data_IF_398941076463
#
_entry.id   IF_398941076463
#
_cell.length_a   1.000
_cell.length_b   1.000
_cell.length_c   1.000
_cell.angle_alpha   90.00
_cell.angle_beta   90.00
_cell.angle_gamma   90.00
#
_symmetry.space_group_name_H-M   'P 1'
#
loop_
_entity.id
_entity.type
_entity.pdbx_description
1 polymer ?
#
# COMPACT_ATOMS: atom_id res chain seq x y z
N UNK A 1 -11.57 7.38 -16.31
CA UNK A 1 -12.07 5.73 -16.30
C UNK A 1 -11.49 5.25 -14.68
N UNK A 2 -12.37 4.97 -13.74
CA UNK A 2 -11.98 4.49 -12.74
C UNK A 2 -11.94 2.65 -12.98
N UNK A 3 -10.53 2.34 -12.92
CA UNK A 3 -10.07 1.15 -12.97
C UNK A 3 -10.77 0.69 -11.53
N UNK A 4 -12.12 0.19 -11.35
CA UNK A 4 -12.73 -0.64 -10.22
C UNK A 4 -13.92 -0.88 -10.51
N UNK A 5 -13.73 -1.66 -11.73
CA UNK A 5 -14.90 -2.78 -11.69
C UNK A 5 -14.57 -3.94 -11.36
N UNK A 6 -15.86 -3.67 -10.74
CA UNK A 6 -16.02 -4.91 -9.14
C UNK A 6 -14.74 -5.32 -8.29
N UNK A 7 -14.03 -4.74 -7.45
CA UNK A 7 -13.47 -5.33 -6.66
C UNK A 7 -14.03 -6.17 -5.68
N UNK A 8 -13.86 -7.81 -6.11
CA UNK A 8 -14.97 -8.60 -6.27
C UNK A 8 -13.76 -9.69 -5.62
N UNK A 9 -12.59 -10.39 -5.84
CA UNK A 9 -11.39 -10.76 -5.80
C UNK A 9 -10.14 -10.03 -5.71
N UNK A 10 -8.97 -10.91 -5.09
CA UNK A 10 -7.50 -10.45 -5.22
C UNK A 10 -7.11 -9.12 -4.18
N UNK A 11 -5.95 -8.34 -3.89
CA UNK A 11 -5.29 -7.88 -2.94
C UNK A 11 -6.39 -6.38 -2.41
N UNK A 12 -6.83 -5.80 -3.27
CA UNK A 12 -7.68 -4.28 -3.38
C UNK A 12 -9.10 -4.81 -3.03
N UNK A 13 -9.85 -6.64 -2.75
CA UNK A 13 -10.83 -6.66 -2.02
C UNK A 13 -10.09 -7.32 -0.62
N UNK A 14 -9.37 -7.94 0.03
CA UNK A 14 -9.25 -8.14 1.23
C UNK A 14 -8.79 -6.86 1.55
N UNK A 15 -7.80 -5.53 1.04
CA UNK A 15 -8.06 -4.39 2.08
C UNK A 15 -9.17 -3.96 2.29
N UNK A 16 -10.29 -3.80 1.22
CA UNK A 16 -11.56 -3.54 1.76
C UNK A 16 -12.44 -4.11 2.60
N UNK A 17 -12.16 -5.23 2.42
CA UNK A 17 -12.98 -6.37 3.89
C UNK A 17 -12.09 -6.27 4.41
N UNK A 18 -11.25 -5.89 5.19
CA UNK A 18 -9.83 -5.70 6.00
C UNK A 18 -10.60 -4.77 7.44
N UNK A 19 -10.72 -3.65 6.48
CA UNK A 19 -10.84 -1.89 6.38
C UNK A 19 -12.47 -2.22 7.13
N UNK A 20 -13.38 -2.58 6.46
CA UNK A 20 -14.77 -2.85 6.81
C UNK A 20 -15.19 -3.83 7.63
N UNK A 21 -14.14 -4.87 8.11
CA UNK A 21 -13.97 -5.76 9.34
C UNK A 21 -14.03 -5.06 10.49
N UNK A 22 -13.21 -3.58 10.41
CA UNK A 22 -12.38 -3.10 11.71
C UNK A 22 -11.06 -3.72 12.03
N UNK A 23 -10.15 -4.63 11.72
CA UNK A 23 -9.64 -6.15 11.85
C UNK A 23 -8.07 -4.93 12.31
N UNK A 24 -7.33 -5.08 10.76
CA UNK A 24 -5.96 -5.39 10.72
C UNK A 24 -5.63 -3.36 10.76
N UNK A 25 -6.62 -2.28 10.28
CA UNK A 25 -6.10 -1.28 10.36
C UNK A 25 -7.40 -0.33 9.78
N UNK A 26 -7.05 0.90 10.26
CA UNK A 26 -7.62 2.04 10.28
C UNK A 26 -7.05 3.08 9.29
N UNK A 27 -7.99 3.70 8.67
CA UNK A 27 -8.48 4.58 6.93
C UNK A 27 -8.17 5.70 7.68
N UNK A 28 -7.08 6.16 7.72
CA UNK A 28 -6.77 8.04 7.84
C UNK A 28 -7.20 8.84 6.72
N UNK A 29 -7.82 9.99 6.36
CA UNK A 29 -8.22 10.38 5.35
C UNK A 29 -8.03 12.12 6.02
N UNK A 30 -7.62 12.97 4.98
CA UNK A 30 -7.91 14.88 4.90
C UNK A 30 -9.30 14.99 4.87
N UNK A 31 -9.74 15.93 5.37
CA UNK A 31 -11.05 16.58 4.57
C UNK A 31 -11.10 17.42 3.03
N UNK A 32 -9.84 17.65 3.31
CA UNK A 32 -9.60 18.41 0.98
C UNK A 32 -9.82 17.24 0.53
N UNK A 33 -8.93 16.13 0.54
CA UNK A 33 -9.14 14.56 0.17
C UNK A 33 -10.74 14.00 -0.21
N UNK A 34 -10.82 14.46 0.51
CA UNK A 34 -12.95 14.27 0.50
C UNK A 34 -13.50 14.85 -0.22
N UNK A 35 -12.93 16.55 0.09
CA UNK A 35 -14.10 17.06 -0.65
C UNK A 35 -13.43 17.61 -2.23
N UNK A 36 -12.41 16.90 -2.54
CA UNK A 36 -11.96 16.86 -4.03
C UNK A 36 -12.75 15.73 -4.86
N UNK A 37 -13.15 14.65 -3.96
CA UNK A 37 -13.58 13.34 -4.46
C UNK A 37 -15.02 13.37 -4.63
N UNK A 38 -15.67 14.04 -3.67
CA UNK A 38 -16.75 14.67 -4.01
C UNK A 38 -16.97 15.18 -5.25
N UNK A 39 -16.20 16.70 -5.31
CA UNK A 39 -16.50 16.78 -6.21
C UNK A 39 -15.89 16.84 -7.97
N UNK A 40 -15.21 15.75 -7.85
CA UNK A 40 -14.64 14.17 -8.88
C UNK A 40 -15.91 14.11 -9.34
N UNK A 41 -16.84 13.14 -8.48
CA UNK A 41 -17.51 12.28 -8.50
C UNK A 41 -19.27 12.84 -9.06
N UNK A 42 -19.47 13.98 -8.73
CA UNK A 42 -20.34 15.47 -9.12
C UNK A 42 -20.29 16.37 -10.64
N UNK A 43 -19.11 15.63 -11.16
CA UNK A 43 -19.07 16.47 -12.60
C UNK A 43 -19.86 15.51 -13.60
N UNK A 44 -19.62 16.37 -14.79
CA UNK A 44 -21.17 15.88 -15.63
C UNK A 44 -20.69 14.80 -16.22
N UNK A 45 -19.29 14.46 -16.41
CA UNK A 45 -18.26 13.23 -17.35
C UNK A 45 -19.03 12.46 -16.44
N UNK A 46 -18.89 12.14 -15.23
CA UNK A 46 -18.85 11.14 -14.16
C UNK A 46 -20.13 10.56 -14.11
N UNK A 47 -21.35 11.60 -14.23
CA UNK A 47 -22.59 11.54 -14.10
C UNK A 47 -23.42 10.77 -14.72
N UNK A 48 -22.66 10.09 -16.05
CA UNK A 48 -22.92 9.16 -17.27
C UNK A 48 -23.04 7.75 -16.46
N UNK A 49 -22.13 7.33 -15.08
CA UNK A 49 -21.61 6.49 -14.71
C UNK A 49 -22.15 5.96 -13.49
N UNK A 50 -22.16 7.07 -12.68
CA UNK A 50 -22.63 6.97 -11.09
C UNK A 50 -23.68 7.82 -10.92
N UNK A 51 -25.03 7.68 -10.63
CA UNK A 51 -25.58 8.83 -9.81
C UNK A 51 -25.14 9.76 -8.93
N UNK A 52 -25.43 11.06 -9.18
CA UNK A 52 -24.83 11.59 -8.01
C UNK A 52 -25.43 11.17 -6.21
N UNK A 53 -26.76 10.57 -6.04
CA UNK A 53 -27.02 10.24 -4.93
C UNK A 53 -26.10 9.20 -4.76
N UNK A 54 -25.90 8.42 -5.15
CA UNK A 54 -24.32 7.16 -4.87
C UNK A 54 -23.33 8.10 -4.91
N UNK A 55 -22.91 8.63 -5.64
CA UNK A 55 -21.54 9.74 -4.87
C UNK A 55 -21.50 10.32 -3.96
N UNK A 56 -22.99 10.85 -3.57
CA UNK A 56 -22.88 11.00 -2.07
C UNK A 56 -22.84 10.66 -0.89
N UNK A 57 -23.47 9.54 -1.20
CA UNK A 57 -23.93 8.13 -0.29
C UNK A 57 -22.24 7.28 -0.33
N UNK A 58 -21.84 7.49 -1.15
CA UNK A 58 -20.41 6.89 -0.98
C UNK A 58 -19.46 7.89 -0.03
N UNK A 59 -19.28 9.08 -0.39
CA UNK A 59 -18.52 10.18 0.68
C UNK A 59 -18.93 10.06 1.80
N UNK A 60 -20.47 10.14 2.09
CA UNK A 60 -20.80 10.37 3.64
C UNK A 60 -20.07 8.34 4.13
N UNK A 61 -20.57 7.49 3.58
CA UNK A 61 -19.94 6.53 4.25
C UNK A 61 -18.32 6.31 4.47
N UNK A 62 -17.27 6.53 4.00
CA UNK A 62 -16.17 7.01 4.29
C UNK A 62 -15.80 8.14 5.30
N UNK A 63 -16.94 9.30 5.62
CA UNK A 63 -17.05 9.86 6.10
C UNK A 63 -16.51 9.70 7.81
N UNK A 64 -18.29 8.38 7.85
CA UNK A 64 -17.88 7.61 8.67
C UNK A 64 -17.40 6.49 9.45
N UNK A 65 -16.63 6.25 8.30
CA UNK A 65 -16.32 5.02 8.71
C UNK A 65 -14.13 4.86 8.58
N UNK A 66 -14.06 6.05 8.62
CA UNK A 66 -12.63 6.62 8.27
C UNK A 66 -12.62 7.62 9.54
N UNK A 67 -11.23 7.96 9.58
CA UNK A 67 -10.55 8.59 10.95
C UNK A 67 -10.54 10.19 9.88
N UNK A 68 -11.45 10.99 10.04
CA UNK A 68 -10.99 12.26 9.13
C UNK A 68 -10.68 13.02 10.01
N UNK A 69 -9.38 13.65 9.37
CA UNK A 69 -8.12 14.41 10.05
C UNK A 69 -8.18 15.87 9.46
N UNK A 70 -7.48 16.64 9.91
CA UNK A 70 -7.70 18.32 8.88
C UNK A 70 -6.80 17.84 7.42
N UNK A 71 -6.36 19.05 6.34
CA UNK A 71 -5.73 18.86 5.51
C UNK A 71 -4.05 18.97 5.97
N UNK A 72 -3.26 17.98 6.06
CA UNK A 72 -2.18 18.43 6.38
C UNK A 72 -1.37 19.82 5.97
N UNK A 73 -0.73 20.09 6.98
CA UNK A 73 -0.01 21.96 6.18
C UNK A 73 1.08 21.56 5.63
N UNK A 74 1.11 21.86 4.33
CA UNK A 74 1.88 22.60 3.24
C UNK A 74 2.66 22.55 3.52
N UNK A 75 4.06 21.56 3.89
CA UNK A 75 5.27 21.34 3.39
C UNK A 75 5.80 21.57 2.61
N UNK A 76 6.15 23.03 2.08
CA UNK A 76 7.20 23.40 0.76
C UNK A 76 8.29 22.42 0.61
N UNK A 77 8.10 21.61 -0.39
CA UNK A 77 9.11 20.52 -0.78
C UNK A 77 10.82 20.81 -0.70
N UNK A 78 10.99 21.13 -0.29
CA UNK A 78 13.06 21.12 -0.13
C UNK A 78 13.53 20.32 -1.12
N UNK A 79 12.83 18.89 -1.42
CA UNK A 79 13.73 18.16 -1.95
C UNK A 79 12.96 17.37 -3.67
N UNK A 80 13.52 17.76 -4.61
CA UNK A 80 13.52 16.87 -5.75
C UNK A 80 13.97 15.29 -5.57
N UNK A 81 12.92 13.94 -5.24
CA UNK A 81 13.34 13.15 -5.13
C UNK A 81 14.62 13.06 -6.07
N UNK A 82 16.14 12.85 -5.68
CA UNK A 82 17.18 12.15 -6.27
C UNK A 82 17.19 10.82 -7.35
N UNK A 83 16.42 9.97 -7.28
CA UNK A 83 16.34 8.75 -8.10
C UNK A 83 15.36 9.19 -9.45
N UNK A 84 15.21 10.19 -9.38
CA UNK A 84 14.47 10.42 -11.17
C UNK A 84 16.08 10.82 -11.98
N UNK A 85 17.14 9.41 -11.83
CA UNK A 85 18.04 9.28 -12.82
C UNK A 85 18.39 7.46 -12.28
N UNK A 86 17.84 6.90 -13.38
CA UNK A 86 17.91 5.24 -13.00
C UNK A 86 19.19 4.35 -12.46
N UNK A 87 19.23 4.25 -11.38
CA UNK A 87 19.15 2.58 -10.39
C UNK A 87 18.57 2.65 -8.98
N UNK A 88 17.62 1.82 -9.26
CA UNK A 88 17.26 0.87 -7.96
C UNK A 88 18.35 -0.08 -7.27
N UNK A 89 18.57 0.12 -6.01
CA UNK A 89 17.49 -1.13 -4.93
C UNK A 89 17.31 -0.71 -3.69
N UNK A 90 16.10 -0.27 -3.60
CA UNK A 90 15.78 -0.15 -2.26
C UNK A 90 15.13 -1.78 -1.29
N UNK A 91 16.27 -1.91 -0.74
CA UNK A 91 16.66 -2.91 -0.02
C UNK A 91 14.87 -3.52 0.94
N UNK A 92 14.65 -4.45 0.48
CA UNK A 92 14.11 -5.72 1.04
C UNK A 92 14.56 -5.82 2.64
N UNK A 93 13.77 -5.05 4.09
CA UNK A 93 13.93 -5.65 5.15
C UNK A 93 14.40 -7.08 5.45
N UNK A 94 15.65 -7.53 5.83
CA UNK A 94 16.05 -8.77 5.97
C UNK A 94 15.98 -8.43 7.55
N UNK A 95 14.96 -9.26 8.15
CA UNK A 95 14.37 -9.45 10.08
C UNK A 95 16.42 -10.02 10.11
N UNK A 96 16.67 -10.10 11.53
CA UNK A 96 17.66 -10.26 11.90
C UNK A 96 17.38 -12.19 12.26
N UNK A 97 18.25 -12.54 11.06
CA UNK A 97 18.24 -13.84 11.14
C UNK A 97 18.79 -14.72 12.28
N UNK A 98 18.46 -15.36 13.45
CA UNK A 98 19.32 -15.94 14.82
C UNK A 98 20.51 -16.53 14.41
N UNK A 99 21.63 -16.23 15.34
CA UNK A 99 22.15 -17.43 15.07
C UNK A 99 22.30 -19.24 14.69
N UNK A 100 22.99 -19.50 13.87
CA UNK A 100 22.79 -21.02 13.59
C UNK A 100 24.74 -20.81 13.31
N UNK A 101 25.24 -20.89 14.52
CA UNK A 101 26.60 -21.40 13.96
C UNK A 101 26.98 -23.19 13.90
N UNK A 102 27.06 -22.72 12.45
CA UNK A 102 27.75 -24.35 12.25
C UNK A 102 28.37 -24.30 10.38
N UNK A 103 29.70 -24.13 10.64
CA UNK A 103 30.57 -24.93 10.27
C UNK A 103 30.54 -25.83 8.63
N UNK A 104 31.42 -24.62 7.41
CA UNK A 104 31.78 -25.47 6.59
C UNK A 104 33.05 -24.72 6.49
N UNK A 105 34.46 -24.54 5.62
CA UNK A 105 34.92 -26.13 5.64
C UNK A 105 36.45 -25.35 4.89
N UNK A 106 37.40 -25.51 5.80
CA UNK A 106 38.63 -25.30 5.49
C UNK A 106 38.83 -26.51 4.66
N UNK A 107 39.58 -25.87 3.15
CA UNK A 107 40.46 -26.86 2.30
C UNK A 107 40.81 -27.84 2.96
N UNK A 108 40.34 -29.62 2.11
CA UNK A 108 41.52 -30.29 2.55
C UNK A 108 41.95 -31.56 1.76
N UNK A 109 42.82 -31.40 1.33
CA UNK A 109 43.37 -32.32 0.19
C UNK A 109 43.50 -33.21 -0.19
N UNK A 110 43.26 -34.06 -1.14
CA UNK A 110 43.13 -35.13 -1.42
C UNK A 110 44.52 -36.21 -1.13
N UNK A 111 43.81 -37.57 -0.58
CA UNK A 111 45.22 -38.65 -0.42
C UNK A 111 44.88 -39.01 1.09
N UNK A 112 44.32 -41.07 0.50
CA UNK A 112 45.33 -41.86 0.31
C UNK A 112 44.65 -43.08 0.86
N UNK A 113 44.51 -44.49 0.41
CA UNK A 113 44.52 -45.60 1.17
C UNK A 113 43.71 -46.66 2.06
N UNK A 114 42.79 -46.73 2.35
CA UNK A 114 42.67 -48.62 2.54
C UNK A 114 43.54 -48.55 3.67
N UNK A 115 42.79 -49.58 4.67
CA UNK A 115 42.25 -51.25 5.07
C UNK A 115 42.25 -51.57 6.26
N UNK A 116 41.35 -52.42 6.46
CA UNK A 116 41.13 -53.66 7.28
C UNK A 116 40.67 -53.11 8.54
#
# INVERSE_FOLDING_TARGET
>A
MIVSAAIRRGAPYRIVQRWLARDTFDLIVSKGVLAEVEDVLTRPRLTKRISVGDALTYVRAIRTLADVVEDPVVIESLTRDPMMTTSLPWRVNTAPTSSCRATRTCSYGRSDVRRS
#
